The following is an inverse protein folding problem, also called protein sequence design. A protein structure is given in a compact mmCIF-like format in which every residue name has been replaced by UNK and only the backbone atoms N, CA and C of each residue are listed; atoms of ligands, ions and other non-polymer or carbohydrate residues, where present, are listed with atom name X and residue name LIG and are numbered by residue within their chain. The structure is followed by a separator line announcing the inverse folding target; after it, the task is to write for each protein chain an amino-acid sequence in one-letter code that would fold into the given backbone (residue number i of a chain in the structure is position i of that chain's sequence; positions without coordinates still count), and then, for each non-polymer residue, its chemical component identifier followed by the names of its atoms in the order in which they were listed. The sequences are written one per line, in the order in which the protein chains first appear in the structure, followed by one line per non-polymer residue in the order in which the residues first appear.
data_IF_727887856891
#
_entry.id   IF_727887856891
#
_cell.length_a   1.000
_cell.length_b   1.000
_cell.length_c   1.000
_cell.angle_alpha   90.00
_cell.angle_beta   90.00
_cell.angle_gamma   90.00
#
_symmetry.space_group_name_H-M   'P 1'
#
loop_
_entity.id
_entity.type
_entity.pdbx_description
1 polymer ?
#
# COMPACT_ATOMS: atom_id res chain seq x y z
N UNK A 1 11.35 16.47 -21.41
CA UNK A 1 12.98 15.88 -21.21
C UNK A 1 13.28 16.76 -19.90
N UNK A 2 12.61 18.03 -19.54
CA UNK A 2 12.63 18.26 -18.11
C UNK A 2 12.62 17.92 -16.78
N UNK A 3 11.44 17.16 -16.91
CA UNK A 3 10.78 16.44 -15.89
C UNK A 3 12.66 15.05 -15.51
N UNK A 4 13.00 14.55 -16.66
CA UNK A 4 14.00 13.46 -15.89
C UNK A 4 15.15 14.01 -15.74
N UNK A 5 15.80 15.37 -16.29
CA UNK A 5 16.64 16.36 -15.77
C UNK A 5 16.32 16.24 -14.37
N UNK A 6 14.61 17.08 -13.93
CA UNK A 6 14.88 17.45 -12.37
C UNK A 6 14.82 16.09 -12.11
N UNK A 7 14.82 15.31 -12.14
CA UNK A 7 14.92 13.78 -11.26
C UNK A 7 16.14 13.22 -11.12
N UNK A 8 16.66 13.61 -12.17
CA UNK A 8 18.23 13.24 -12.24
C UNK A 8 18.83 14.68 -11.20
N UNK A 9 18.72 15.56 -11.43
CA UNK A 9 19.15 16.70 -10.37
C UNK A 9 18.86 16.15 -8.54
N UNK A 10 17.76 15.83 -8.65
CA UNK A 10 17.20 15.07 -7.18
C UNK A 10 18.04 13.80 -6.54
N UNK A 11 18.05 12.88 -7.43
CA UNK A 11 18.56 12.00 -7.39
C UNK A 11 20.24 12.42 -7.12
N UNK A 12 21.14 13.60 -7.64
CA UNK A 12 22.44 13.49 -7.50
C UNK A 12 22.31 14.34 -6.47
N UNK A 13 22.00 14.83 -5.71
CA UNK A 13 21.88 15.84 -4.26
C UNK A 13 21.41 14.76 -3.08
N UNK A 14 20.99 13.58 -3.12
CA UNK A 14 20.43 12.74 -2.58
C UNK A 14 21.58 11.45 -2.84
N UNK A 15 22.34 11.24 -4.08
CA UNK A 15 23.02 10.69 -3.18
C UNK A 15 24.59 11.36 -3.18
N UNK A 16 24.65 12.91 -2.73
CA UNK A 16 25.74 13.25 -2.68
C UNK A 16 25.75 13.65 -1.26
N UNK A 17 23.93 13.81 -1.06
CA UNK A 17 23.81 13.55 0.98
C UNK A 17 23.96 12.71 1.61
N UNK A 18 23.82 11.36 0.88
CA UNK A 18 23.74 9.58 1.42
C UNK A 18 25.61 9.66 1.36
N UNK A 19 26.28 9.82 0.14
CA UNK A 19 28.06 9.39 -0.02
C UNK A 19 28.57 10.23 0.78
N UNK A 20 28.07 11.46 1.27
CA UNK A 20 28.98 12.55 2.70
C UNK A 20 28.11 13.04 3.79
N UNK A 21 27.46 11.67 3.92
CA UNK A 21 26.39 12.03 5.58
C UNK A 21 27.41 12.39 6.73
N UNK A 22 28.55 12.35 6.61
CA UNK A 22 29.64 12.79 7.51
C UNK A 22 30.24 14.19 7.56
N UNK A 23 29.93 14.91 6.87
CA UNK A 23 29.96 16.16 6.51
C UNK A 23 28.84 17.47 6.37
N UNK A 24 28.85 18.38 7.24
CA UNK A 24 27.94 19.37 8.09
C UNK A 24 27.17 19.95 6.52
N UNK A 25 25.63 20.32 7.12
CA UNK A 25 24.83 20.15 6.26
C UNK A 25 25.18 21.17 5.29
N UNK A 26 25.74 22.40 5.71
CA UNK A 26 26.27 23.46 4.73
C UNK A 26 27.24 23.25 3.84
N UNK A 27 28.36 22.05 4.02
CA UNK A 27 29.46 21.38 3.20
C UNK A 27 28.67 20.87 2.19
N UNK A 28 27.53 19.97 2.39
CA UNK A 28 26.91 18.59 1.72
C UNK A 28 26.15 19.94 0.57
N UNK A 29 25.70 20.67 1.37
CA UNK A 29 24.95 21.64 0.57
C UNK A 29 25.72 22.48 -0.85
N UNK A 30 26.95 22.90 -0.36
CA UNK A 30 27.97 23.37 -1.28
C UNK A 30 28.56 22.42 -1.99
N UNK A 31 28.43 21.48 -2.22
CA UNK A 31 28.90 19.86 -3.01
C UNK A 31 27.60 19.60 -3.93
N UNK A 32 26.30 19.88 -3.61
CA UNK A 32 25.39 19.42 -3.99
C UNK A 32 25.24 20.08 -4.97
N UNK A 33 24.82 21.83 -4.82
CA UNK A 33 25.29 23.06 -5.46
C UNK A 33 26.33 22.87 -6.77
N UNK A 34 27.29 23.04 -6.29
CA UNK A 34 28.41 22.45 -7.64
C UNK A 34 28.52 21.11 -8.32
N UNK A 35 27.57 20.17 -7.72
CA UNK A 35 27.73 19.07 -8.32
C UNK A 35 26.35 19.44 -9.18
N UNK A 36 25.62 19.99 -9.34
CA UNK A 36 23.95 19.87 -10.25
C UNK A 36 24.19 21.32 -10.21
N UNK A 37 24.92 22.19 -10.53
CA UNK A 37 24.72 23.72 -11.58
C UNK A 37 24.56 23.29 -12.59
N UNK A 38 25.85 22.25 -13.69
CA UNK A 38 25.76 22.46 -15.16
C UNK A 38 24.24 21.94 -15.62
N UNK A 39 23.58 20.90 -14.89
CA UNK A 39 22.31 20.48 -15.01
C UNK A 39 21.40 21.39 -14.72
N UNK A 40 21.08 22.19 -13.77
CA UNK A 40 20.54 23.30 -13.56
C UNK A 40 20.40 24.49 -14.58
N UNK A 41 21.67 24.52 -15.26
CA UNK A 41 21.81 25.64 -16.53
C UNK A 41 20.67 24.81 -17.33
N UNK A 42 21.36 23.31 -18.00
CA UNK A 42 20.53 22.59 -19.19
C UNK A 42 19.04 23.15 -18.88
N UNK A 43 18.67 22.48 -17.68
CA UNK A 43 16.61 22.48 -17.22
C UNK A 43 16.61 24.43 -17.58
N UNK A 44 17.38 24.72 -17.34
CA UNK A 44 16.70 26.36 -17.64
C UNK A 44 16.58 26.78 -19.05
N UNK A 45 17.65 26.33 -19.45
CA UNK A 45 17.53 26.32 -21.28
C UNK A 45 16.80 25.54 -22.11
N UNK A 46 16.20 24.07 -21.54
CA UNK A 46 15.30 23.28 -21.96
C UNK A 46 13.86 23.79 -21.74
N UNK A 47 13.52 24.67 -20.62
CA UNK A 47 12.21 25.26 -20.25
C UNK A 47 11.97 26.37 -21.13
N UNK A 48 13.22 27.21 -21.70
CA UNK A 48 13.05 28.63 -22.75
C UNK A 48 13.14 28.08 -23.55
N UNK A 49 13.60 26.98 -24.14
CA UNK A 49 13.05 25.91 -25.52
C UNK A 49 12.06 25.73 -25.43
N UNK A 50 11.35 24.99 -24.63
CA UNK A 50 9.98 24.11 -24.36
C UNK A 50 8.78 25.30 -24.65
N UNK A 51 8.87 26.47 -24.70
CA UNK A 51 7.74 27.26 -25.14
C UNK A 51 7.27 27.69 -26.21
N UNK A 52 8.04 26.69 -26.97
CA UNK A 52 7.75 26.42 -28.82
C UNK A 52 7.63 25.30 -29.30
N UNK A 53 6.20 24.77 -29.38
CA UNK A 53 5.87 23.50 -29.92
C UNK A 53 5.02 22.01 -29.33
N UNK A 54 4.24 21.73 -29.06
CA UNK A 54 3.58 20.49 -29.12
C UNK A 54 4.38 19.33 -28.66
N UNK A 55 3.16 18.55 -28.21
CA UNK A 55 3.12 17.10 -28.24
C UNK A 55 2.81 15.89 -27.18
N UNK A 56 1.50 15.81 -26.74
CA UNK A 56 1.04 15.38 -25.28
C UNK A 56 0.50 14.34 -25.66
N UNK A 57 1.86 13.30 -25.74
CA UNK A 57 1.36 11.57 -26.04
C UNK A 57 2.25 10.97 -25.38
N UNK A 58 3.54 11.01 -24.63
CA UNK A 58 4.56 10.28 -24.51
C UNK A 58 3.96 10.03 -22.30
N UNK A 59 3.04 11.43 -22.04
CA UNK A 59 3.18 11.53 -20.82
C UNK A 59 1.98 10.40 -20.03
N UNK A 60 1.18 10.44 -20.97
CA UNK A 60 0.21 8.99 -20.66
C UNK A 60 0.51 7.80 -20.84
N UNK A 61 1.56 7.11 -21.41
CA UNK A 61 2.35 5.90 -20.77
C UNK A 61 3.17 5.33 -20.38
N UNK A 62 3.58 6.71 -19.88
CA UNK A 62 4.98 6.44 -18.38
C UNK A 62 4.18 6.50 -16.94
N UNK A 63 3.10 7.02 -16.81
CA UNK A 63 2.19 7.45 -15.75
C UNK A 63 1.72 5.97 -15.65
N UNK A 64 1.08 5.41 -16.92
CA UNK A 64 0.33 3.85 -17.08
C UNK A 64 1.36 2.56 -16.72
N UNK A 65 2.47 2.76 -17.17
CA UNK A 65 3.87 1.96 -16.19
C UNK A 65 3.91 2.37 -14.75
N UNK A 66 4.10 3.06 -14.26
CA UNK A 66 4.42 3.55 -13.25
C UNK A 66 3.47 3.40 -12.37
N UNK A 67 2.40 3.32 -12.73
CA UNK A 67 0.95 2.37 -11.38
C UNK A 67 1.32 0.81 -11.64
N UNK A 68 1.33 0.66 -12.98
CA UNK A 68 1.84 -1.33 -13.10
C UNK A 68 2.44 -1.78 -12.27
N UNK A 69 4.13 -0.85 -11.92
CA UNK A 69 5.08 -1.26 -10.85
C UNK A 69 3.92 -1.53 -9.48
N UNK A 70 4.08 -0.56 -8.87
CA UNK A 70 2.87 -0.50 -7.61
C UNK A 70 1.86 -1.33 -7.64
N UNK A 71 0.69 -1.34 -8.67
CA UNK A 71 0.16 -2.45 -8.81
C UNK A 71 0.42 -4.21 -8.59
N UNK A 72 1.49 -4.01 -9.22
CA UNK A 72 2.38 -5.50 -9.44
C UNK A 72 2.46 -6.07 -7.84
N UNK A 73 3.07 -4.91 -6.84
CA UNK A 73 3.23 -5.20 -5.25
C UNK A 73 2.07 -5.58 -4.82
N UNK A 74 0.86 -4.68 -5.52
CA UNK A 74 -0.75 -4.99 -5.23
C UNK A 74 -0.84 -6.39 -5.53
N UNK A 75 -0.74 -6.79 -6.48
CA UNK A 75 -0.78 -7.90 -6.68
C UNK A 75 -0.58 -9.70 -6.10
N UNK A 76 0.19 -9.60 -5.06
CA UNK A 76 0.11 -10.44 -4.38
C UNK A 76 -0.42 -9.72 -2.92
N UNK A 77 -1.14 -9.12 -2.71
CA UNK A 77 -1.45 -8.62 -1.56
C UNK A 77 -3.11 -8.38 -1.77
N UNK A 78 -3.80 -8.23 -3.12
CA UNK A 78 -4.95 -8.50 -3.52
C UNK A 78 -6.48 -9.48 -2.36
N UNK A 79 -6.09 -10.46 -2.40
CA UNK A 79 -6.93 -11.49 -1.63
C UNK A 79 -7.38 -10.67 -0.43
N UNK A 80 -6.16 -10.51 0.31
CA UNK A 80 -5.88 -9.39 1.89
C UNK A 80 -6.59 -7.89 1.55
N UNK A 81 -6.46 -7.33 0.72
CA UNK A 81 -7.75 -6.36 0.18
C UNK A 81 -9.18 -6.20 -0.01
N UNK A 82 -9.16 -7.17 -0.71
CA UNK A 82 -10.84 -7.93 -1.09
C UNK A 82 -11.44 -7.96 0.41
N UNK A 83 -10.62 -9.33 1.48
CA UNK A 83 -10.76 -9.41 2.09
C UNK A 83 -10.92 -7.69 3.45
N UNK A 84 -10.32 -7.02 3.23
CA UNK A 84 -10.17 -6.17 3.83
C UNK A 84 -11.00 -5.18 3.63
N UNK A 85 -11.38 -4.98 2.44
CA UNK A 85 -12.84 -3.84 1.99
C UNK A 85 -13.65 -4.26 2.40
N UNK A 86 -14.67 -5.63 2.55
CA UNK A 86 -15.90 -6.03 3.79
C UNK A 86 -15.47 -5.36 4.67
N UNK A 87 -14.59 -5.54 5.44
CA UNK A 87 -14.34 -5.15 7.04
C UNK A 87 -13.94 -3.32 6.81
N UNK A 88 -13.21 -3.03 6.17
CA UNK A 88 -12.46 -1.61 6.27
C UNK A 88 -14.04 -0.36 6.71
N UNK A 89 -15.17 -1.07 6.11
CA UNK A 89 -16.40 -0.02 6.77
C UNK A 89 -17.03 -0.19 8.20
N UNK A 90 -16.27 -1.48 8.65
CA UNK A 90 -16.74 -1.55 10.27
C UNK A 90 -15.35 -1.26 11.18
N UNK A 91 -14.35 -1.61 10.61
CA UNK A 91 -13.43 -1.56 11.33
C UNK A 91 -12.65 -0.09 11.79
N UNK A 92 -12.96 0.79 10.53
CA UNK A 92 -12.26 2.15 10.76
C UNK A 92 -13.09 3.28 10.99
N UNK A 93 -14.48 3.11 11.78
CA UNK A 93 -15.52 3.56 12.80
C UNK A 93 -14.60 3.57 13.99
N UNK A 94 -14.49 2.53 14.35
CA UNK A 94 -13.45 2.61 16.19
C UNK A 94 -12.63 3.39 16.21
N UNK A 95 -12.15 4.82 15.12
CA UNK A 95 -10.80 4.72 14.92
C UNK A 95 -9.66 4.11 15.49
N UNK A 96 -9.57 2.82 14.47
CA UNK A 96 -8.12 2.19 14.40
C UNK A 96 -7.02 2.41 13.92
N UNK A 97 -6.24 2.19 14.06
CA UNK A 97 -4.29 2.83 13.73
C UNK A 97 -4.61 1.75 12.27
N UNK A 98 -4.34 2.94 11.53
CA UNK A 98 -4.14 2.06 9.59
C UNK A 98 -3.09 1.29 10.20
N UNK A 99 -2.25 0.74 10.92
CA UNK A 99 -1.11 -0.35 10.74
C UNK A 99 -1.41 -1.32 11.11
N UNK A 100 -3.02 -1.12 11.53
CA UNK A 100 -3.66 -3.04 11.94
C UNK A 100 -3.89 -3.30 10.59
N UNK A 101 -4.05 -2.62 9.83
CA UNK A 101 -5.24 -3.18 8.77
C UNK A 101 -4.19 -4.13 7.95
N UNK A 102 -2.95 -4.04 7.59
CA UNK A 102 -1.96 -4.68 7.18
C UNK A 102 -1.78 -6.00 7.60
N UNK A 103 -1.82 -6.13 8.92
CA UNK A 103 -2.22 -7.48 9.51
C UNK A 103 -2.96 -8.29 9.42
N UNK A 104 -4.52 -7.83 9.62
CA UNK A 104 -5.57 -8.20 8.99
C UNK A 104 -5.43 -9.17 7.37
N UNK A 105 -4.30 -8.30 6.39
CA UNK A 105 -4.90 -8.78 5.36
C UNK A 105 -3.62 -9.64 5.14
N UNK A 106 -2.35 -10.03 6.11
CA UNK A 106 -1.50 -11.14 6.17
C UNK A 106 -2.23 -12.42 6.64
N UNK A 107 -2.88 -12.26 8.07
CA UNK A 107 -3.71 -13.17 8.29
C UNK A 107 -4.32 -14.17 7.57
N UNK A 108 -5.00 -13.58 6.79
CA UNK A 108 -6.03 -14.24 5.46
C UNK A 108 -4.88 -15.14 4.85
N UNK A 109 -3.51 -14.99 4.29
CA UNK A 109 -2.52 -15.65 3.90
C UNK A 109 -1.90 -16.84 4.79
N UNK A 110 -1.86 -16.97 5.99
CA UNK A 110 -1.87 -17.85 7.08
C UNK A 110 -3.00 -18.80 7.25
N UNK A 111 -4.32 -17.86 7.33
CA UNK A 111 -5.21 -18.75 7.59
C UNK A 111 -5.85 -19.59 6.91
N UNK A 112 -6.07 -19.32 5.40
CA UNK A 112 -6.06 -19.86 4.31
C UNK A 112 -5.57 -20.95 3.86
N UNK A 113 -3.98 -20.62 3.59
CA UNK A 113 -3.42 -21.84 3.44
C UNK A 113 -2.74 -21.08 1.89
N UNK A 114 -1.65 -21.20 1.10
CA UNK A 114 -0.82 -21.01 0.40
C UNK A 114 -1.76 -21.24 -1.16
N UNK A 115 -2.32 -22.56 -1.16
CA UNK A 115 -3.13 -23.27 -2.31
C UNK A 115 -4.12 -22.15 -2.28
N UNK A 116 -5.06 -22.08 -1.41
CA UNK A 116 -6.31 -21.75 -1.19
C UNK A 116 -5.99 -19.90 -1.99
N UNK A 117 -5.06 -19.09 -1.10
CA UNK A 117 -5.07 -18.23 -1.45
C UNK A 117 -4.13 -17.60 -2.51
N UNK A 118 -3.19 -18.66 -3.66
CA UNK A 118 -2.94 -18.71 -4.53
C UNK A 118 -4.16 -18.98 -5.56
N UNK A 119 -5.05 -19.69 -5.39
CA UNK A 119 -6.36 -20.06 -6.41
C UNK A 119 -7.27 -18.46 -6.17
N UNK A 120 -7.66 -17.86 -5.08
CA UNK A 120 -8.34 -16.47 -4.86
C UNK A 120 -7.14 -14.94 -5.67
N UNK A 121 -6.30 -15.64 -5.78
CA UNK A 121 -5.67 -14.63 -5.84
C UNK A 121 -5.02 -14.57 -7.92
N UNK A 122 -5.36 -16.01 -8.65
CA UNK A 122 -5.67 -16.11 -9.94
C UNK A 122 -7.01 -15.55 -10.18
N UNK A 123 -7.99 -15.97 -9.37
CA UNK A 123 -9.22 -15.65 -9.45
C UNK A 123 -9.58 -13.78 -9.73
N UNK A 124 -8.88 -13.49 -8.83
CA UNK A 124 -8.72 -11.97 -8.55
C UNK A 124 -7.77 -11.13 -9.65
N UNK A 125 -6.92 -11.70 -10.24
CA UNK A 125 -5.96 -11.22 -11.10
C UNK A 125 -6.74 -11.27 -12.73
N UNK A 126 -7.72 -12.30 -12.63
CA UNK A 126 -8.46 -12.63 -14.09
C UNK A 126 -9.50 -11.46 -13.85
N UNK A 127 -10.56 -11.11 -12.78
CA UNK A 127 -10.88 -10.15 -12.59
C UNK A 127 -10.44 -8.67 -12.95
N UNK A 128 -9.47 -8.70 -12.30
CA UNK A 128 -8.72 -6.79 -12.91
C UNK A 128 -8.22 -7.13 -14.10
N UNK A 129 -7.68 -8.20 -14.92
CA UNK A 129 -7.26 -7.93 -16.12
C UNK A 129 -8.94 -7.99 -17.23
N UNK A 130 -9.77 -8.03 -16.75
CA UNK A 130 -11.11 -7.62 -17.41
C UNK A 130 -11.82 -6.30 -16.90
N UNK A 131 -12.07 -6.09 -15.62
CA UNK A 131 -11.59 -4.27 -15.92
C UNK A 131 -11.07 -3.41 -16.38
N UNK A 132 -9.83 -3.68 -15.93
CA UNK A 132 -8.42 -2.77 -16.62
C UNK A 132 -9.05 -2.85 -18.21
N UNK A 133 -9.59 -4.06 -19.59
CA UNK A 133 -9.76 -3.61 -20.30
C UNK A 133 -11.32 -3.35 -20.78
N UNK A 134 -11.93 -3.52 -19.80
CA UNK A 134 -13.51 -2.12 -19.21
C UNK A 134 -12.53 -1.10 -19.07
N UNK A 135 -11.87 -0.22 -18.87
CA UNK A 135 -11.23 1.19 -18.69
C UNK A 135 -12.24 0.99 -16.78
N UNK A 136 -12.60 0.11 -16.32
CA UNK A 136 -12.79 0.16 -14.58
C UNK A 136 -11.33 0.73 -14.08
N UNK A 137 -12.09 1.29 -12.74
CA UNK A 137 -11.02 1.57 -11.46
C UNK A 137 -10.67 0.68 -10.64
N UNK A 138 -9.69 0.50 -10.39
CA UNK A 138 -9.30 -0.45 -9.32
C UNK A 138 -10.34 -0.71 -8.12
N UNK A 139 -10.75 0.45 -7.47
CA UNK A 139 -11.99 0.62 -6.27
C UNK A 139 -13.55 0.11 -7.14
N UNK A 140 -14.03 0.14 -8.32
CA UNK A 140 -14.60 0.07 -8.74
C UNK A 140 -14.85 -1.51 -9.01
N UNK A 141 -13.47 -2.00 -9.58
CA UNK A 141 -13.80 -3.70 -9.43
C UNK A 141 -13.90 -4.31 -8.34
N UNK A 142 -13.21 -3.91 -7.12
CA UNK A 142 -13.68 -3.84 -5.93
C UNK A 142 -15.40 -4.23 -5.01
N UNK A 143 -15.84 -2.85 -5.81
CA UNK A 143 -17.11 -2.66 -5.50
C UNK A 143 -17.99 -3.13 -6.25
N UNK A 144 -17.85 -3.90 -7.48
CA UNK A 144 -18.57 -4.72 -8.13
C UNK A 144 -19.00 -6.09 -7.62
N UNK A 145 -20.03 -6.86 -8.32
CA UNK A 145 -20.65 -8.16 -7.96
C UNK A 145 -20.09 -9.27 -7.60
N UNK A 146 -18.82 -9.04 -8.82
CA UNK A 146 -17.56 -10.69 -8.96
C UNK A 146 -16.92 -10.08 -7.56
N UNK A 147 -16.33 -8.81 -7.50
CA UNK A 147 -15.58 -8.01 -6.32
C UNK A 147 -16.20 -8.71 -5.13
N UNK A 148 -17.04 -8.45 -4.60
CA UNK A 148 -17.62 -8.64 -3.69
C UNK A 148 -18.31 -10.51 -3.72
N UNK A 149 -18.45 -10.99 -4.64
CA UNK A 149 -18.45 -12.33 -4.55
C UNK A 149 -17.66 -12.83 -4.05
N UNK A 150 -16.54 -12.23 -4.56
CA UNK A 150 -14.67 -12.98 -4.40
C UNK A 150 -14.19 -12.75 -3.10
N UNK A 151 -14.37 -11.87 -2.63
CA UNK A 151 -14.27 -11.60 -1.08
C UNK A 151 -15.19 -11.68 -0.30
N UNK A 152 -16.49 -12.15 -0.44
CA UNK A 152 -17.29 -13.24 0.08
C UNK A 152 -16.94 -14.62 0.19
N UNK A 153 -16.35 -15.39 -0.94
CA UNK A 153 -15.57 -16.54 -0.84
C UNK A 153 -14.13 -16.60 0.47
N UNK A 154 -13.51 -15.95 0.21
CA UNK A 154 -12.27 -15.70 0.90
C UNK A 154 -12.50 -15.77 2.24
N UNK A 155 -14.03 -14.73 2.83
CA UNK A 155 -13.98 -14.86 3.72
C UNK A 155 -15.19 -16.28 4.55
N UNK A 156 -15.42 -16.85 3.81
CA UNK A 156 -16.09 -17.72 3.93
C UNK A 156 -14.98 -19.17 4.23
N UNK A 157 -14.01 -19.04 3.12
CA UNK A 157 -13.08 -19.63 3.84
C UNK A 157 -11.89 -19.27 4.94
N UNK A 158 -11.92 -18.51 4.83
CA UNK A 158 -11.28 -17.80 6.04
C UNK A 158 -11.58 -18.37 7.70
N UNK A 159 -13.06 -18.26 7.32
CA UNK A 159 -14.02 -19.01 8.85
C UNK A 159 -14.01 -20.08 8.73
N UNK A 160 -14.02 -20.94 7.98
CA UNK A 160 -13.76 -22.30 7.86
C UNK A 160 -12.72 -22.74 8.90
N UNK A 161 -11.69 -22.32 8.24
CA UNK A 161 -10.47 -22.25 8.63
C UNK A 161 -9.89 -22.05 10.28
N UNK A 162 -10.32 -20.52 10.77
CA UNK A 162 -10.28 -19.92 11.90
C UNK A 162 -10.52 -21.16 12.99
N UNK A 163 -11.29 -21.87 13.07
CA UNK A 163 -11.66 -22.88 14.00
C UNK A 163 -10.88 -23.14 15.15
N UNK A 164 -9.64 -23.12 15.05
CA UNK A 164 -7.89 -23.44 15.56
C UNK A 164 -8.07 -22.98 16.71
N UNK A 165 -8.35 -23.30 18.00
CA UNK A 165 -7.92 -22.63 19.58
C UNK A 165 -6.58 -21.48 19.55
N UNK A 166 -5.60 -21.47 18.93
CA UNK A 166 -4.28 -20.82 19.15
C UNK A 166 -4.53 -19.64 17.89
N UNK A 167 -5.73 -19.94 16.90
CA UNK A 167 -5.52 -18.49 15.96
C UNK A 167 -6.01 -17.39 17.00
N UNK A 168 -6.64 -16.93 17.90
CA UNK A 168 -6.63 -15.64 18.68
C UNK A 168 -5.52 -15.33 19.40
N UNK A 169 -4.51 -16.31 19.41
CA UNK A 169 -3.72 -16.18 20.16
C UNK A 169 -2.52 -15.98 19.60
N UNK A 170 -2.87 -16.25 18.36
CA UNK A 170 -1.49 -15.79 17.15
C UNK A 170 -1.77 -14.05 16.57
N UNK A 171 -3.08 -13.82 16.58
CA UNK A 171 -3.86 -13.03 15.63
C UNK A 171 -3.52 -11.76 16.74
N UNK A 172 -3.54 -11.85 18.29
CA UNK A 172 -4.03 -10.89 18.95
C UNK A 172 -1.82 -10.32 19.09
N UNK A 173 -1.19 -11.38 19.53
CA UNK A 173 0.55 -11.21 19.27
C UNK A 173 0.85 -10.38 18.20
N UNK A 174 0.23 -10.76 16.90
CA UNK A 174 0.51 -10.07 15.84
C UNK A 174 0.18 -8.70 15.57
N UNK A 175 -1.22 -8.27 16.08
CA UNK A 175 -1.35 -7.09 16.31
C UNK A 175 -0.58 -6.12 17.57
N UNK A 176 -0.29 -6.76 18.62
CA UNK A 176 0.98 -6.31 19.52
C UNK A 176 2.07 -5.86 19.40
N UNK A 177 2.63 -6.60 18.58
CA UNK A 177 4.01 -6.45 17.67
C UNK A 177 3.93 -4.99 16.56
N UNK A 178 2.89 -5.43 16.11
CA UNK A 178 2.73 -3.94 15.01
C UNK A 178 2.66 -2.79 15.59
N UNK A 179 1.76 -2.96 16.67
CA UNK A 179 1.39 -1.64 17.10
C UNK A 179 2.52 -1.69 17.92
N UNK A 180 3.59 -2.12 18.64
CA UNK A 180 4.71 -1.89 19.10
C UNK A 180 6.05 -0.96 18.05
N UNK A 181 6.20 -1.74 17.49
CA UNK A 181 6.77 -1.61 16.39
C UNK A 181 6.10 0.22 15.25
N UNK A 182 5.17 0.39 15.61
CA UNK A 182 4.60 1.56 14.90
C UNK A 182 4.22 2.82 15.61
N UNK A 183 4.43 2.51 16.56
CA UNK A 183 3.95 3.54 18.16
C UNK A 183 4.21 4.69 17.40
N UNK A 184 5.97 5.10 17.34
CA UNK A 184 6.23 6.24 17.03
C UNK A 184 5.97 6.85 15.94
N UNK A 185 4.64 6.10 14.90
CA UNK A 185 4.42 6.91 13.88
C UNK A 185 2.81 7.21 13.40
N UNK A 186 2.40 6.97 14.96
CA UNK A 186 0.71 6.61 15.14
C UNK A 186 0.74 7.77 16.19
N UNK A 187 -0.95 8.72 15.65
CA UNK A 187 -0.91 10.12 16.10
C UNK A 187 -1.27 9.78 17.09
N UNK A 188 -0.60 10.67 18.28
CA UNK A 188 -0.66 9.90 19.71
C UNK A 188 -0.49 8.78 20.45
N UNK A 189 0.38 7.89 19.83
CA UNK A 189 0.92 6.84 19.83
C UNK A 189 1.57 7.08 21.60
N UNK A 190 2.45 7.35 21.94
CA UNK A 190 3.05 7.66 23.73
C UNK A 190 1.60 7.45 24.55
N UNK A 191 0.31 7.89 24.20
CA UNK A 191 -0.53 7.61 25.03
C UNK A 191 -1.38 6.42 24.62
N UNK A 192 -1.16 5.91 24.03
CA UNK A 192 -1.81 4.56 23.42
C UNK A 192 -1.45 3.57 24.05
N UNK A 193 -2.67 3.04 24.88
CA UNK A 193 -3.01 1.62 25.25
C UNK A 193 -3.02 0.39 24.78
N UNK A 194 -2.18 -0.33 24.65
CA UNK A 194 -1.52 -1.27 23.34
C UNK A 194 -2.69 -2.47 23.53
N UNK A 195 -2.57 -2.74 25.12
CA UNK A 195 -3.66 -3.74 25.34
C UNK A 195 -5.04 -3.47 25.29
N UNK A 196 -5.35 -2.74 25.59
CA UNK A 196 -6.89 -1.78 25.33
C UNK A 196 -6.94 -2.04 23.70
N UNK A 197 -5.91 -1.53 22.63
CA UNK A 197 -6.63 -1.32 20.97
C UNK A 197 -6.31 -2.53 20.33
N UNK A 198 -5.34 -3.52 21.12
CA UNK A 198 -5.10 -4.84 20.85
C UNK A 198 -6.82 -6.04 21.18
N UNK A 199 -7.20 -5.37 22.40
CA UNK A 199 -8.59 -6.24 22.47
C UNK A 199 -9.32 -5.98 21.66
N UNK A 200 -9.44 -4.65 21.46
CA UNK A 200 -10.73 -3.52 20.62
C UNK A 200 -10.44 -4.27 19.15
N UNK A 201 -9.04 -4.04 18.64
CA UNK A 201 -9.35 -4.43 17.06
C UNK A 201 -9.92 -5.92 17.32
N UNK A 202 -9.27 -6.95 17.98
CA UNK A 202 -9.37 -7.93 17.95
C UNK A 202 -10.88 -8.73 17.80
N UNK A 203 -11.57 -7.72 18.72
CA UNK A 203 -13.57 -7.75 19.18
C UNK A 203 -14.02 -7.24 18.02
N UNK A 204 -13.65 -6.21 17.78
CA UNK A 204 -14.22 -5.65 15.95
C UNK A 204 -14.53 -6.54 14.82
N UNK A 205 -13.02 -7.24 14.90
CA UNK A 205 -12.47 -8.06 13.37
C UNK A 205 -13.03 -9.56 13.90
N UNK A 206 -13.30 -9.78 15.18
CA UNK A 206 -14.25 -11.05 15.58
C UNK A 206 -15.78 -10.79 15.17
N UNK A 207 -16.38 -9.94 16.01
CA UNK A 207 -17.44 -9.16 15.19
C UNK A 207 -17.92 -9.29 14.02
N UNK A 208 -17.13 -8.51 12.84
CA UNK A 208 -17.14 -9.04 11.79
C UNK A 208 -17.14 -10.13 11.07
N UNK A 209 -16.28 -11.11 11.72
CA UNK A 209 -16.47 -12.69 11.57
C UNK A 209 -17.19 -13.26 11.69
N UNK A 210 -18.19 -12.87 12.72
CA UNK A 210 -19.58 -13.98 13.35
C UNK A 210 -20.27 -13.15 12.84
N UNK A 211 -20.40 -11.69 12.39
CA UNK A 211 -21.56 -11.24 11.48
C UNK A 211 -21.99 -12.36 10.68
N UNK A 212 -23.28 -12.34 10.36
CA UNK A 212 -23.98 -13.23 9.01
C UNK A 212 -24.17 -11.71 8.25
N UNK A 213 -23.26 -11.52 7.00
CA UNK A 213 -22.93 -10.72 6.18
C UNK A 213 -24.43 -11.20 5.10
N UNK A 214 -25.27 -10.79 5.65
CA UNK A 214 -26.60 -10.41 5.32
C UNK A 214 -26.58 -10.14 3.65
#
# INVERSE_FOLDING_TARGET
MSDTLIQDIIFKILKIASDNSDLKSDQQFNLAEEGTRAMFAQLINEITASSSGAGSDGDKARTKRRMKKKDLNQRKKHVGRFFLRLMEKNIRKPGLPDCLFPVFAKSVHVTIGEENYEAMSAKISRLLEFGEKKGYDYDQILDSKPGKSIAGEILALYKNEMGSGSFEKLQKNSLDETLVKNIPNIENGADLNIEDTVSLAYSEFNKFLTSKVS
#
